data_IF_392222490669
#
_entry.id   IF_392222490669
#
_cell.length_a   1.000
_cell.length_b   1.000
_cell.length_c   1.000
_cell.angle_alpha   90.00
_cell.angle_beta   90.00
_cell.angle_gamma   90.00
#
_symmetry.space_group_name_H-M   'P 1'
#
loop_
_entity.id
_entity.type
_entity.pdbx_description
1 polymer ?
#
# COMPACT_ATOMS: atom_id res chain seq x y z
N UNK A 1 -15.62 9.39 1.29
CA UNK A 1 -14.81 8.90 -0.22
C UNK A 1 -15.34 7.90 -1.02
N UNK A 2 -15.85 8.10 -2.43
CA UNK A 2 -16.61 6.99 -2.81
C UNK A 2 -15.80 5.84 -3.00
N UNK A 3 -15.50 4.57 -3.26
CA UNK A 3 -15.15 3.68 -3.82
C UNK A 3 -14.13 3.89 -5.49
N UNK A 4 -14.93 4.69 -6.30
CA UNK A 4 -14.70 5.36 -7.68
C UNK A 4 -13.40 5.95 -7.26
N UNK A 5 -13.41 6.67 -6.11
CA UNK A 5 -11.93 7.73 -6.15
C UNK A 5 -10.88 6.95 -6.00
N UNK A 6 -11.01 5.73 -4.57
CA UNK A 6 -10.45 5.15 -4.47
C UNK A 6 -9.61 3.91 -5.87
N UNK A 7 -10.26 3.70 -6.53
CA UNK A 7 -10.13 3.04 -7.52
C UNK A 7 -8.92 3.85 -8.24
N UNK A 8 -9.19 4.93 -8.67
CA UNK A 8 -8.36 5.70 -9.65
C UNK A 8 -7.23 6.16 -8.89
N UNK A 9 -6.84 6.59 -7.82
CA UNK A 9 -5.57 6.79 -6.43
C UNK A 9 -4.86 5.49 -6.55
N UNK A 10 -5.48 4.18 -6.52
CA UNK A 10 -4.43 3.41 -6.34
C UNK A 10 -4.12 2.98 -7.68
N UNK A 11 -4.93 2.84 -9.11
CA UNK A 11 -4.26 2.31 -9.97
C UNK A 11 -3.23 3.48 -10.11
N UNK A 12 -3.28 4.55 -9.90
CA UNK A 12 -2.37 5.73 -10.27
C UNK A 12 -1.04 5.50 -9.22
N UNK A 13 -1.60 5.26 -8.19
CA UNK A 13 -0.10 5.13 -7.40
C UNK A 13 0.22 3.60 -7.65
N UNK A 14 -0.30 2.82 -8.14
CA UNK A 14 0.44 1.26 -8.79
C UNK A 14 1.34 1.92 -9.72
N UNK A 15 0.80 2.49 -10.72
CA UNK A 15 1.30 3.25 -11.78
C UNK A 15 2.91 4.19 -11.69
N UNK A 16 2.65 4.42 -10.50
CA UNK A 16 3.48 5.51 -10.21
C UNK A 16 4.97 4.97 -9.88
N UNK A 17 4.73 3.61 -8.76
CA UNK A 17 5.35 3.29 -7.99
C UNK A 17 5.77 1.96 -9.31
N UNK A 18 5.15 1.52 -10.30
CA UNK A 18 5.89 1.15 -11.27
C UNK A 18 6.88 1.50 -12.23
N UNK A 19 6.60 2.49 -12.13
CA UNK A 19 7.25 3.52 -13.29
C UNK A 19 8.75 4.10 -12.53
N UNK A 20 9.14 3.86 -10.97
CA UNK A 20 9.72 4.50 -10.56
C UNK A 20 10.79 2.83 -10.25
N UNK A 21 11.73 2.39 -11.19
CA UNK A 21 12.13 1.49 -11.74
C UNK A 21 13.60 1.71 -10.32
N UNK A 22 13.26 1.99 -9.48
CA UNK A 22 14.22 1.76 -8.21
C UNK A 22 15.15 0.53 -7.77
N UNK A 23 15.61 -0.20 -8.00
CA UNK A 23 15.99 -1.48 -7.92
C UNK A 23 15.02 -2.36 -7.39
N UNK A 24 15.87 -3.77 -6.87
CA UNK A 24 14.87 -4.65 -6.12
C UNK A 24 13.53 -3.88 -5.04
N UNK A 25 13.33 -3.20 -4.27
CA UNK A 25 12.76 -2.79 -3.51
C UNK A 25 11.05 -2.46 -3.42
N UNK A 26 11.02 -1.46 -4.73
CA UNK A 26 9.52 -1.57 -5.23
C UNK A 26 8.75 -2.53 -5.05
N UNK A 27 8.82 -3.85 -5.12
CA UNK A 27 8.14 -5.22 -4.95
C UNK A 27 7.85 -5.70 -3.81
N UNK A 28 8.73 -5.46 -2.72
CA UNK A 28 8.63 -5.44 -1.92
C UNK A 28 8.11 -4.48 -0.68
N UNK A 29 8.18 -2.81 -1.22
CA UNK A 29 7.53 -1.96 -0.43
C UNK A 29 5.71 -2.25 -0.59
N UNK A 30 5.41 -2.93 -1.92
CA UNK A 30 3.60 -3.32 -2.03
C UNK A 30 3.59 -4.34 -1.65
N UNK A 31 4.51 -4.93 -0.85
CA UNK A 31 3.86 -6.86 -0.18
C UNK A 31 3.68 -6.46 0.92
N UNK A 32 4.86 -5.34 1.86
CA UNK A 32 4.53 -4.87 3.16
C UNK A 32 3.29 -4.00 3.08
N UNK A 33 2.36 -3.33 1.82
CA UNK A 33 1.07 -2.52 1.85
C UNK A 33 0.18 -3.66 1.93
N UNK A 34 0.42 -5.11 0.90
CA UNK A 34 -0.50 -5.83 0.51
C UNK A 34 -0.99 -6.31 2.25
N UNK A 35 -0.13 -6.16 3.20
CA UNK A 35 -0.23 -7.05 4.57
C UNK A 35 -0.63 -6.29 5.64
N UNK A 36 -0.46 -5.08 5.68
CA UNK A 36 -1.02 -3.52 6.04
C UNK A 36 -2.85 -3.56 5.49
N UNK A 37 -3.12 -3.44 4.36
CA UNK A 37 -4.46 -3.54 3.64
C UNK A 37 -5.29 -4.67 3.80
N UNK A 38 -4.53 -6.01 4.16
CA UNK A 38 -5.32 -7.22 4.34
C UNK A 38 -5.54 -7.04 5.97
N UNK A 39 -4.97 -6.30 6.90
CA UNK A 39 -4.92 -6.61 8.40
C UNK A 39 -4.29 -7.35 9.11
N UNK A 40 -3.58 -8.15 8.34
CA UNK A 40 -2.97 -8.97 9.37
C UNK A 40 -1.62 -9.34 10.50
N UNK A 41 -2.51 -8.97 11.23
CA UNK A 41 -1.46 -8.73 12.68
C UNK A 41 -0.89 -7.91 13.01
N UNK A 42 -0.50 -7.83 13.92
CA UNK A 42 0.43 -6.20 14.87
C UNK A 42 1.16 -5.47 13.56
N UNK A 43 1.39 -3.72 14.13
CA UNK A 43 2.49 -3.72 13.50
C UNK A 43 3.66 -4.26 14.01
N UNK A 44 4.15 -4.62 14.69
CA UNK A 44 5.47 -5.50 15.47
C UNK A 44 5.60 -6.70 14.29
N UNK A 45 4.36 -7.80 14.13
CA UNK A 45 4.41 -8.68 13.63
C UNK A 45 4.86 -8.03 11.54
N UNK A 46 3.70 -7.59 11.30
CA UNK A 46 4.39 -6.76 9.96
C UNK A 46 5.58 -6.33 9.73
N UNK A 47 6.19 -5.59 10.57
CA UNK A 47 7.47 -5.50 10.85
C UNK A 47 8.41 -6.34 10.63
N UNK A 48 8.60 -7.27 11.77
CA UNK A 48 8.95 -8.64 11.91
C UNK A 48 8.87 -9.26 10.16
N UNK A 49 7.81 -9.46 9.75
CA UNK A 49 8.32 -10.10 8.49
C UNK A 49 8.47 -9.03 7.42
N UNK A 50 8.81 -8.20 7.64
CA UNK A 50 9.35 -7.07 6.71
C UNK A 50 10.91 -7.10 6.33
N UNK A 51 11.04 -7.42 7.98
CA UNK A 51 12.60 -7.55 8.56
C UNK A 51 13.05 -5.93 9.29
N UNK A 52 12.38 -4.85 8.74
CA UNK A 52 12.61 -3.98 9.92
C UNK A 52 11.46 -3.09 9.89
N UNK A 53 11.35 -2.28 10.91
CA UNK A 53 9.89 -1.09 11.18
C UNK A 53 10.24 -0.26 10.58
N UNK A 54 10.96 0.05 10.09
CA UNK A 54 11.95 1.36 9.02
C UNK A 54 11.53 1.00 7.67
N UNK A 55 11.62 -0.42 7.37
CA UNK A 55 11.25 -0.48 6.02
C UNK A 55 9.30 -0.57 5.62
N UNK A 56 8.69 -0.66 6.89
CA UNK A 56 7.68 -0.36 6.66
C UNK A 56 7.11 1.13 6.94
N UNK A 57 8.07 1.95 7.71
CA UNK A 57 7.67 3.18 7.53
C UNK A 57 8.08 3.57 6.19
N UNK A 58 9.38 3.21 5.41
CA UNK A 58 9.24 3.73 3.83
C UNK A 58 7.97 3.38 3.14
N UNK A 59 7.70 1.55 3.65
CA UNK A 59 6.80 1.52 2.25
C UNK A 59 5.52 2.42 2.23
N UNK A 60 5.19 2.72 3.56
CA UNK A 60 4.09 3.55 3.58
C UNK A 60 4.15 4.98 3.62
N UNK A 61 5.56 5.44 3.59
CA UNK A 61 6.19 6.87 2.95
C UNK A 61 5.80 6.79 1.55
N UNK A 62 6.18 5.65 0.60
CA UNK A 62 6.29 5.82 -0.37
C UNK A 62 4.69 5.46 -1.30
N UNK A 63 3.94 4.69 -0.54
CA UNK A 63 2.27 4.56 -1.09
C UNK A 63 1.77 6.24 -0.70
N UNK A 64 2.00 6.58 -0.03
CA UNK A 64 1.42 8.30 0.82
C UNK A 64 1.80 9.17 -0.29
N UNK A 65 3.08 9.37 -0.46
CA UNK A 65 3.95 9.85 -1.81
C UNK A 65 3.14 9.86 -3.12
N UNK A 66 3.01 8.53 -3.35
CA UNK A 66 2.79 8.25 -4.84
C UNK A 66 1.35 8.77 -4.83
N UNK A 67 -0.04 8.67 -4.05
CA UNK A 67 -0.61 8.74 -3.72
C UNK A 67 -1.35 10.07 -3.60
N UNK A 68 -0.56 11.20 -2.86
CA UNK A 68 -0.75 12.29 -2.50
C UNK A 68 0.39 13.40 -2.65
N UNK A 69 1.33 13.27 -3.63
CA UNK A 69 2.12 14.03 -3.97
C UNK A 69 3.42 13.99 -2.09
N UNK A 70 4.05 15.33 -2.30
CA UNK A 70 4.81 15.56 -0.92
C UNK A 70 4.01 15.55 0.22
N UNK A 71 2.24 15.55 0.13
CA UNK A 71 1.63 15.66 1.51
C UNK A 71 1.97 14.43 2.40
N UNK A 72 1.60 14.82 3.98
CA UNK A 72 1.68 14.06 4.91
C UNK A 72 0.29 13.08 4.50
N UNK A 73 0.14 11.77 5.19
CA UNK A 73 -1.10 11.06 4.93
C UNK A 73 -2.40 11.98 6.26
N UNK A 74 -3.86 12.43 5.66
CA UNK A 74 -4.33 12.70 6.35
C UNK A 74 -4.83 11.45 7.26
N UNK A 75 -5.54 11.87 8.60
CA UNK A 75 -6.21 10.82 9.42
C UNK A 75 -7.27 10.21 8.61
N UNK A 76 -7.56 8.97 9.03
CA UNK A 76 -9.05 8.26 8.91
C UNK A 76 -9.90 8.81 8.14
N UNK A 77 -10.37 9.57 9.47
CA UNK A 77 -12.00 10.41 9.55
C UNK A 77 -11.76 11.40 8.92
N UNK A 78 -10.59 12.19 8.49
CA UNK A 78 -10.29 13.15 7.20
C UNK A 78 -9.84 12.54 5.97
N UNK A 79 -9.96 11.32 5.56
CA UNK A 79 -9.90 10.77 4.10
C UNK A 79 -8.96 10.25 3.90
N UNK A 80 -8.29 9.99 4.78
CA UNK A 80 -6.53 9.68 4.81
C UNK A 80 -6.92 7.92 4.18
N UNK A 81 -6.06 7.54 3.87
CA UNK A 81 -5.78 5.56 3.20
C UNK A 81 -5.60 4.65 4.55
N UNK A 82 -4.83 5.71 5.78
CA UNK A 82 -4.35 4.95 6.98
C UNK A 82 -4.21 5.62 7.78
N UNK A 83 -4.11 4.69 9.18
CA UNK A 83 -3.55 5.52 10.59
C UNK A 83 -2.96 4.45 11.43
N UNK A 84 -1.86 4.70 11.77
CA UNK A 84 -1.54 3.68 12.81
C UNK A 84 -1.32 4.24 14.56
N UNK A 85 -2.06 3.32 15.24
CA UNK A 85 -2.00 3.97 16.86
C UNK A 85 -0.30 3.10 17.73
N UNK A 86 -0.02 2.72 16.63
CA UNK A 86 1.37 2.28 17.17
C UNK A 86 1.53 0.50 17.13
N UNK A 87 0.02 -0.12 17.55
CA UNK A 87 0.06 -1.19 17.86
C UNK A 87 -0.43 -1.66 16.81
N UNK A 88 -1.37 -1.47 15.52
CA UNK A 88 -1.71 -1.83 14.23
C UNK A 88 -2.00 -0.79 13.78
N UNK A 89 -2.22 -1.24 12.62
CA UNK A 89 -2.74 0.05 11.36
C UNK A 89 -3.92 -0.04 10.73
N UNK A 90 -4.62 0.77 10.70
CA UNK A 90 -5.86 1.04 10.49
C UNK A 90 -6.08 1.22 9.20
N UNK A 91 -6.62 0.43 8.08
CA UNK A 91 -6.87 1.26 6.95
C UNK A 91 -7.73 1.55 6.19
N UNK A 92 -8.01 2.95 5.73
CA UNK A 92 -9.30 2.70 5.01
C UNK A 92 -10.22 1.40 3.84
N UNK A 93 -11.31 1.03 4.18
CA UNK A 93 -11.79 -0.15 3.88
C UNK A 93 -11.52 -0.45 2.65
N UNK A 94 -12.22 0.88 1.75
CA UNK A 94 -12.49 1.56 0.10
C UNK A 94 -10.87 1.19 -0.33
N UNK A 95 -9.82 1.89 0.34
CA UNK A 95 -8.80 1.72 0.17
C UNK A 95 -8.41 0.38 -0.43
N UNK A 96 -8.43 -0.37 1.12
CA UNK A 96 -7.86 -2.09 1.20
C UNK A 96 -8.67 -2.77 0.00
N UNK A 97 -9.44 -2.32 -0.11
CA UNK A 97 -10.52 -3.47 -1.13
C UNK A 97 -9.83 -3.09 -2.27
N UNK A 98 -10.07 -1.66 -2.77
CA UNK A 98 -9.50 -1.24 -4.60
C UNK A 98 -7.52 -1.57 -4.42
N UNK A 99 -7.24 -1.78 -3.61
CA UNK A 99 -5.35 -2.14 -3.24
C UNK A 99 -5.17 -3.56 -3.86
N UNK A 100 -5.83 -4.44 -3.01
CA UNK A 100 -6.00 -6.06 -3.23
C UNK A 100 -6.39 -6.38 -4.44
N UNK A 101 -7.31 -5.47 -4.76
CA UNK A 101 -8.29 -5.81 -5.60
C UNK A 101 -7.34 -5.84 -6.86
N UNK A 102 -6.56 -4.37 -7.31
CA UNK A 102 -5.77 -3.95 -8.41
C UNK A 102 -4.42 -5.19 -7.91
N UNK A 103 -3.76 -5.28 -6.91
CA UNK A 103 -2.77 -6.44 -6.73
C UNK A 103 -2.50 -8.11 -6.79
N UNK A 104 -4.10 -8.38 -6.57
CA UNK A 104 -4.07 -9.67 -7.34
C UNK A 104 -4.53 -9.47 -9.08
N UNK A 105 -4.82 -8.61 -9.81
CA UNK A 105 -4.84 -8.45 -10.89
C UNK A 105 -3.81 -8.50 -11.86
N UNK A 106 -2.47 -7.69 -11.16
CA UNK A 106 -1.24 -7.28 -11.72
C UNK A 106 -0.08 -8.80 -11.35
N UNK A 107 -0.72 -9.45 -10.17
CA UNK A 107 -0.07 -10.71 -10.29
C UNK A 107 -0.97 -12.00 -10.86
N UNK A 108 -1.50 -11.70 -11.36
CA UNK A 108 -2.44 -12.69 -12.68
C UNK A 108 -2.28 -12.53 -13.85
N UNK A 109 -1.74 -11.31 -14.09
CA UNK A 109 -1.49 -11.07 -15.25
C UNK A 109 0.12 -10.79 -15.83
N UNK A 110 0.80 -11.05 -14.69
CA UNK A 110 2.34 -11.43 -14.88
C UNK A 110 2.41 -12.82 -14.83
N UNK A 111 1.62 -13.92 -13.75
CA UNK A 111 2.14 -15.17 -14.26
C UNK A 111 1.58 -15.52 -15.64
N UNK A 112 0.27 -14.62 -16.07
CA UNK A 112 0.00 -15.04 -17.47
C UNK A 112 1.15 -15.00 -19.20
N UNK A 113 2.14 -13.52 -18.62
CA UNK A 113 3.18 -13.88 -19.19
C UNK A 113 4.65 -14.65 -19.22
N UNK A 114 4.45 -15.06 -17.77
CA UNK A 114 5.69 -16.28 -17.96
C UNK A 114 5.50 -17.41 -18.62
N UNK A 115 4.51 -17.66 -18.92
CA UNK A 115 4.25 -18.80 -19.33
C UNK A 115 4.04 -18.85 -21.12
#
# INVERSE_FOLDING_TARGET
MTNAVWKIRVDTALTRLQRDRWTAPAVRYMEIIDEVAAGRGSAADIARRAGSPDLVAQALGRVTQALLGDEAAPRLDQGGWYESDGERYRVAPDFAAEWLAARDAQRRMQARQSV
#
